data_IF_693421537988
#
_entry.id   IF_693421537988
#
_cell.length_a   1.000
_cell.length_b   1.000
_cell.length_c   1.000
_cell.angle_alpha   90.00
_cell.angle_beta   90.00
_cell.angle_gamma   90.00
#
_symmetry.space_group_name_H-M   'P 1'
#
loop_
_entity.id
_entity.type
_entity.pdbx_description
1 polymer ?
#
# COMPACT_ATOMS: atom_id res chain seq x y z
N UNK A 1 45.92 -45.09 -24.35
CA UNK A 1 45.47 -43.57 -24.38
C UNK A 1 43.74 -43.88 -24.01
N UNK A 2 43.89 -42.78 -22.86
CA UNK A 2 42.06 -42.51 -21.81
C UNK A 2 41.05 -42.45 -22.73
N UNK A 3 40.40 -43.39 -21.96
CA UNK A 3 39.09 -43.63 -22.65
C UNK A 3 38.32 -42.78 -22.21
N UNK A 4 37.51 -41.95 -23.41
CA UNK A 4 36.26 -40.68 -23.29
C UNK A 4 35.66 -40.77 -22.67
N UNK A 5 35.24 -41.18 -21.52
CA UNK A 5 34.08 -41.97 -20.70
C UNK A 5 32.71 -40.24 -21.16
N UNK A 6 31.85 -40.70 -22.22
CA UNK A 6 30.68 -39.69 -22.23
C UNK A 6 30.12 -40.10 -20.96
N UNK A 7 29.48 -38.80 -20.76
CA UNK A 7 28.82 -38.58 -19.06
C UNK A 7 27.76 -39.12 -19.50
N UNK A 8 27.47 -40.54 -19.01
CA UNK A 8 26.28 -41.58 -18.82
C UNK A 8 25.15 -40.71 -19.01
N UNK A 9 24.12 -41.54 -19.78
CA UNK A 9 23.20 -40.68 -20.42
C UNK A 9 22.28 -40.33 -19.00
N UNK A 10 22.02 -41.19 -17.90
CA UNK A 10 21.29 -40.92 -16.51
C UNK A 10 22.01 -39.70 -15.87
N UNK A 11 23.36 -39.72 -15.97
CA UNK A 11 23.55 -38.18 -15.20
C UNK A 11 23.52 -36.93 -16.05
N UNK A 12 22.91 -37.08 -17.67
CA UNK A 12 22.35 -35.94 -18.09
C UNK A 12 21.03 -35.87 -17.59
N UNK A 13 20.40 -37.10 -17.88
CA UNK A 13 18.90 -36.75 -17.37
C UNK A 13 18.45 -36.56 -15.90
N UNK A 14 19.30 -37.13 -14.91
CA UNK A 14 19.13 -36.10 -13.76
C UNK A 14 19.48 -34.75 -13.56
N UNK A 15 20.64 -34.16 -14.20
CA UNK A 15 21.07 -32.79 -14.28
C UNK A 15 19.86 -31.91 -15.00
N UNK A 16 18.89 -32.19 -16.23
CA UNK A 16 18.29 -32.01 -16.61
C UNK A 16 16.85 -32.12 -15.60
N UNK A 17 16.45 -32.99 -14.96
CA UNK A 17 15.40 -33.25 -14.08
C UNK A 17 16.50 -31.91 -12.60
N UNK A 18 17.17 -31.90 -12.21
CA UNK A 18 17.65 -30.50 -11.61
C UNK A 18 17.53 -29.61 -11.60
N UNK A 19 18.06 -29.31 -13.08
CA UNK A 19 17.52 -27.77 -13.86
C UNK A 19 16.12 -27.03 -13.69
N UNK A 20 15.34 -27.84 -14.38
CA UNK A 20 14.09 -28.21 -13.85
C UNK A 20 12.96 -27.67 -12.53
N UNK A 21 13.95 -28.55 -11.78
CA UNK A 21 12.70 -27.88 -10.91
C UNK A 21 13.92 -26.79 -9.78
N UNK A 22 15.12 -26.37 -9.99
CA UNK A 22 15.78 -25.14 -9.94
C UNK A 22 14.70 -24.06 -10.23
N UNK A 23 14.69 -23.90 -11.82
CA UNK A 23 13.82 -23.57 -12.66
C UNK A 23 12.14 -23.08 -12.27
N UNK A 24 11.51 -24.04 -11.78
CA UNK A 24 10.13 -24.08 -11.00
C UNK A 24 10.28 -23.24 -9.39
N UNK A 25 11.42 -23.91 -8.88
CA UNK A 25 11.33 -23.33 -7.57
C UNK A 25 11.66 -21.70 -7.46
N UNK A 26 12.79 -21.01 -8.42
CA UNK A 26 12.83 -19.54 -8.98
C UNK A 26 11.81 -19.02 -8.88
N UNK A 27 10.96 -19.90 -9.65
CA UNK A 27 9.53 -18.77 -10.47
C UNK A 27 8.84 -18.75 -9.50
N UNK A 28 8.54 -20.18 -9.02
CA UNK A 28 7.96 -19.61 -7.28
C UNK A 28 7.82 -18.74 -6.29
N UNK A 29 9.31 -18.53 -5.85
CA UNK A 29 10.19 -17.70 -5.08
C UNK A 29 9.51 -16.27 -5.86
N UNK A 30 10.19 -15.89 -6.77
CA UNK A 30 9.68 -14.70 -7.72
C UNK A 30 8.15 -14.18 -7.68
N UNK A 31 7.36 -15.36 -7.69
CA UNK A 31 5.95 -14.85 -8.05
C UNK A 31 5.24 -15.20 -6.51
N UNK A 32 5.94 -15.36 -5.05
CA UNK A 32 5.50 -14.84 -3.94
C UNK A 32 5.99 -13.63 -3.65
N UNK A 33 7.05 -13.28 -4.20
CA UNK A 33 7.65 -11.76 -3.62
C UNK A 33 7.06 -10.73 -4.47
N UNK A 34 6.56 -11.01 -5.91
CA UNK A 34 5.22 -10.32 -6.23
C UNK A 34 4.02 -10.08 -5.91
N UNK A 35 3.63 -11.39 -5.16
CA UNK A 35 2.19 -11.08 -4.45
C UNK A 35 2.29 -10.67 -3.56
N UNK A 36 3.01 -10.26 -2.55
CA UNK A 36 3.37 -9.66 -1.68
C UNK A 36 3.86 -8.20 -1.90
N UNK A 37 4.69 -8.18 -2.71
CA UNK A 37 4.40 -6.51 -3.06
C UNK A 37 3.55 -5.73 -3.64
N UNK A 38 2.89 -6.40 -4.75
CA UNK A 38 1.14 -6.19 -4.66
C UNK A 38 0.01 -6.21 -4.05
N UNK A 39 0.31 -6.38 -3.14
CA UNK A 39 -0.58 -6.28 -1.53
C UNK A 39 0.08 -4.90 -1.04
N UNK A 40 1.26 -4.55 -0.91
CA UNK A 40 1.41 -3.88 -0.47
C UNK A 40 1.24 -2.14 -0.76
N UNK A 41 1.51 -2.39 -2.37
CA UNK A 41 0.77 -1.36 -3.43
C UNK A 41 -0.86 -0.98 -3.01
N UNK A 42 -1.49 -2.32 -2.62
CA UNK A 42 -2.83 -1.94 -2.62
C UNK A 42 -3.28 -1.32 -1.13
N UNK A 43 -2.43 -1.72 0.12
CA UNK A 43 -2.28 -1.71 1.65
C UNK A 43 -2.01 -0.39 1.89
N UNK A 44 -1.10 0.31 1.45
CA UNK A 44 -0.75 2.29 1.95
C UNK A 44 -2.47 3.03 1.79
N UNK A 45 -3.02 2.78 0.14
CA UNK A 45 -3.86 3.41 -0.17
C UNK A 45 -5.39 3.31 0.86
N UNK A 46 -5.52 2.13 1.34
CA UNK A 46 -6.29 1.82 2.12
C UNK A 46 -5.80 2.11 3.58
N UNK A 47 -4.63 1.77 4.03
CA UNK A 47 -4.74 2.43 5.58
C UNK A 47 -4.77 4.38 5.10
N UNK A 48 -4.61 4.61 3.94
CA UNK A 48 -4.89 6.52 3.72
C UNK A 48 -6.03 6.71 3.83
N UNK A 49 -7.15 6.08 2.97
CA UNK A 49 -8.40 6.37 3.04
C UNK A 49 -9.34 6.05 4.72
N UNK A 50 -8.90 5.15 5.46
CA UNK A 50 -8.98 4.72 6.35
C UNK A 50 -8.67 6.33 7.23
N UNK A 51 -7.62 6.87 7.62
CA UNK A 51 -7.32 7.61 8.32
C UNK A 51 -7.98 8.81 7.62
N UNK A 52 -7.42 9.67 6.67
CA UNK A 52 -8.74 10.44 6.14
C UNK A 52 -10.12 10.41 6.41
N UNK A 53 -10.52 9.11 6.08
CA UNK A 53 -12.07 9.48 6.41
C UNK A 53 -12.40 9.28 7.98
N UNK A 54 -11.52 8.43 8.83
CA UNK A 54 -11.98 8.98 10.51
C UNK A 54 -11.29 9.88 11.00
N UNK A 55 -10.91 10.67 10.25
CA UNK A 55 -10.16 12.17 11.11
C UNK A 55 -11.43 13.46 10.34
N UNK A 56 -11.92 12.89 9.28
CA UNK A 56 -12.36 14.04 8.86
C UNK A 56 -13.78 13.43 9.40
N UNK A 57 -14.42 12.45 10.04
CA UNK A 57 -15.34 12.29 10.86
C UNK A 57 -15.04 12.76 12.16
N UNK A 58 -13.43 12.59 12.77
CA UNK A 58 -13.76 13.37 14.25
C UNK A 58 -13.48 15.18 14.08
N UNK A 59 -13.88 15.95 12.69
CA UNK A 59 -13.92 17.54 12.55
C UNK A 59 -15.59 17.24 12.53
N UNK A 60 -16.51 16.79 12.86
CA UNK A 60 -17.85 17.15 13.09
C UNK A 60 -18.32 17.07 14.18
N UNK A 61 -17.06 16.36 15.35
CA UNK A 61 -17.62 16.01 16.46
C UNK A 61 -16.68 16.90 17.56
N UNK A 62 -15.53 17.67 16.80
CA UNK A 62 -14.35 18.43 17.63
C UNK A 62 -14.87 20.14 17.85
N UNK A 63 -14.34 20.50 18.84
CA UNK A 63 -14.80 21.69 19.23
C UNK A 63 -13.64 22.78 18.17
N UNK A 64 -14.46 23.77 18.08
CA UNK A 64 -13.70 24.47 17.10
C UNK A 64 -12.17 24.97 17.25
N UNK A 65 -11.92 25.23 18.70
CA UNK A 65 -10.50 25.27 19.12
C UNK A 65 -9.19 24.29 18.83
N UNK A 66 -10.14 22.75 18.59
CA UNK A 66 -9.39 22.09 18.09
C UNK A 66 -9.44 21.75 16.68
N UNK A 67 -10.21 22.05 15.85
CA UNK A 67 -10.40 21.58 14.27
C UNK A 67 -9.27 21.84 13.77
N UNK A 68 -8.41 23.48 14.00
CA UNK A 68 -7.08 23.55 13.01
C UNK A 68 -6.21 22.40 13.53
N UNK A 69 -6.32 21.49 14.31
CA UNK A 69 -5.01 20.84 14.88
C UNK A 69 -5.26 19.65 14.11
N UNK A 70 -6.71 18.65 14.45
CA UNK A 70 -7.37 17.95 13.47
C UNK A 70 -7.11 18.12 11.58
N UNK A 71 -7.03 19.17 11.15
CA UNK A 71 -6.67 19.44 9.86
C UNK A 71 -5.07 19.62 9.64
N UNK A 72 -4.51 20.24 10.60
CA UNK A 72 -3.19 20.26 10.31
C UNK A 72 -2.53 18.75 10.33
N UNK A 73 -2.86 17.85 11.26
CA UNK A 73 -2.53 16.09 11.77
C UNK A 73 -2.70 15.65 9.75
N UNK A 74 -4.51 16.27 9.54
CA UNK A 74 -4.00 15.16 7.96
C UNK A 74 -3.70 15.95 6.86
N UNK A 75 -3.40 17.19 6.91
CA UNK A 75 -2.17 17.73 5.77
C UNK A 75 -1.18 17.20 5.87
N UNK A 76 -0.42 17.06 7.26
CA UNK A 76 0.89 16.59 7.17
C UNK A 76 1.09 15.09 7.12
N UNK A 77 0.08 14.39 7.26
CA UNK A 77 -0.15 12.75 7.19
C UNK A 77 -0.24 12.66 5.55
N UNK A 78 -0.99 13.76 4.93
CA UNK A 78 -0.95 13.39 2.92
C UNK A 78 0.13 13.98 2.60
N UNK A 79 0.86 14.97 2.75
CA UNK A 79 2.16 15.20 2.69
C UNK A 79 3.14 13.86 3.00
N UNK A 80 3.69 13.42 4.07
CA UNK A 80 4.37 12.27 4.36
C UNK A 80 3.65 11.27 3.23
N UNK A 81 2.51 10.61 3.39
CA UNK A 81 1.52 9.62 2.26
C UNK A 81 2.28 9.47 1.17
N UNK A 82 2.47 11.28 -0.20
CA UNK A 82 2.78 11.66 -0.65
C UNK A 82 4.30 10.72 -1.22
N UNK A 83 5.15 11.45 0.15
CA UNK A 83 6.64 11.30 0.08
C UNK A 83 6.98 9.57 -0.44
N UNK A 84 5.57 8.73 0.68
CA UNK A 84 6.17 7.21 1.14
C UNK A 84 5.59 6.38 -0.09
N UNK A 85 4.39 6.89 -0.78
CA UNK A 85 4.50 6.49 -1.97
C UNK A 85 5.45 5.94 -3.30
N UNK A 86 6.15 7.74 -3.54
CA UNK A 86 7.27 7.53 -4.15
C UNK A 86 8.49 7.09 -3.86
N UNK A 87 8.85 6.58 -2.74
CA UNK A 87 9.67 5.91 -1.87
C UNK A 87 9.51 4.43 -2.30
N UNK A 88 8.25 3.96 -2.09
CA UNK A 88 7.71 2.75 -2.07
C UNK A 88 7.86 3.01 -3.88
N UNK A 89 7.43 3.41 -4.66
CA UNK A 89 7.67 3.08 -5.93
C UNK A 89 8.78 3.08 -6.32
N UNK A 90 9.89 3.83 -5.99
CA UNK A 90 11.34 3.13 -6.21
C UNK A 90 11.71 1.83 -5.35
N UNK A 91 11.50 1.51 -4.48
CA UNK A 91 11.67 0.36 -3.89
C UNK A 91 11.22 -0.91 -4.69
N UNK A 92 9.80 -1.03 -5.31
CA UNK A 92 9.61 -1.68 -6.20
C UNK A 92 10.28 -2.23 -7.34
N UNK A 93 10.47 -0.71 -7.83
CA UNK A 93 11.66 -1.12 -8.99
C UNK A 93 13.01 -1.30 -9.07
N UNK A 94 13.56 -1.17 -7.67
CA UNK A 94 14.94 -1.65 -7.24
C UNK A 94 14.66 -3.58 -7.57
N UNK A 95 13.64 -3.42 -6.37
CA UNK A 95 13.26 -4.97 -6.37
C UNK A 95 13.11 -5.54 -7.49
N UNK A 96 12.39 -5.46 -8.39
CA UNK A 96 11.67 -6.16 -10.22
C UNK A 96 13.70 -6.06 -10.53
N UNK A 97 14.84 -4.94 -10.82
CA UNK A 97 15.61 -4.89 -11.30
C UNK A 97 16.51 -6.14 -10.71
N UNK A 98 16.42 -6.17 -9.17
CA UNK A 98 17.42 -6.71 -8.14
C UNK A 98 17.18 -8.44 -8.74
N UNK A 99 15.55 -8.89 -8.57
CA UNK A 99 14.87 -10.08 -9.34
C UNK A 99 15.05 -10.35 -10.52
N UNK A 100 15.61 -9.69 -11.45
CA UNK A 100 15.76 -9.94 -12.92
C UNK A 100 17.39 -9.75 -13.38
N UNK A 101 17.72 -9.48 -12.09
CA UNK A 101 19.62 -10.37 -12.08
C UNK A 101 19.74 -11.36 -11.50
N UNK A 102 18.71 -12.26 -11.15
CA UNK A 102 18.95 -13.26 -10.34
C UNK A 102 17.83 -14.31 -11.03
N UNK A 103 17.08 -13.84 -11.73
CA UNK A 103 16.12 -14.80 -12.32
C UNK A 103 17.12 -14.95 -13.85
N UNK A 104 17.93 -14.23 -13.94
CA UNK A 104 19.04 -14.71 -15.49
C UNK A 104 19.64 -15.94 -15.07
N UNK A 105 19.67 -16.81 -16.55
CA UNK A 105 19.78 -17.82 -16.24
C UNK A 105 21.33 -17.63 -16.53
N UNK A 106 22.23 -16.79 -17.26
CA UNK A 106 23.15 -16.53 -17.47
C UNK A 106 24.41 -16.41 -16.31
N UNK A 107 23.89 -15.45 -15.26
CA UNK A 107 24.46 -15.13 -13.96
C UNK A 107 25.08 -16.51 -12.46
N UNK A 108 23.71 -17.43 -12.94
CA UNK A 108 23.69 -18.54 -12.34
C UNK A 108 24.93 -19.40 -13.02
N UNK A 109 26.24 -19.57 -11.76
CA UNK A 109 27.53 -20.58 -11.66
C UNK A 109 27.01 -21.88 -12.19
N UNK A 110 26.18 -22.24 -11.69
CA UNK A 110 25.88 -23.88 -11.87
C UNK A 110 25.00 -24.22 -12.78
N UNK A 111 24.13 -23.50 -13.23
CA UNK A 111 23.74 -23.32 -14.26
C UNK A 111 24.26 -23.57 -15.73
N UNK A 112 24.81 -22.46 -15.87
CA UNK A 112 26.17 -22.32 -16.91
C UNK A 112 26.98 -23.42 -16.67
N UNK A 113 27.53 -23.54 -16.02
CA UNK A 113 28.37 -25.22 -16.10
C UNK A 113 27.63 -26.43 -16.05
N UNK A 114 26.51 -26.63 -15.76
CA UNK A 114 25.63 -27.60 -16.42
C UNK A 114 25.74 -27.60 -17.83
N UNK A 115 25.36 -26.59 -18.30
CA UNK A 115 24.63 -25.80 -19.80
C UNK A 115 26.06 -26.28 -20.64
N UNK A 116 27.19 -25.92 -20.33
CA UNK A 116 28.12 -26.38 -20.76
C UNK A 116 29.10 -27.68 -21.00
N UNK A 117 28.66 -28.45 -19.99
CA UNK A 117 28.99 -29.66 -19.74
C UNK A 117 28.12 -30.54 -20.87
N UNK A 118 26.32 -29.92 -20.82
CA UNK A 118 25.71 -31.14 -21.29
C UNK A 118 25.42 -30.49 -22.81
N UNK A 119 25.54 -29.53 -23.27
CA UNK A 119 25.59 -28.82 -24.54
C UNK A 119 24.30 -28.15 -25.06
N UNK A 120 23.58 -27.50 -23.87
CA UNK A 120 22.04 -26.28 -24.20
C UNK A 120 22.41 -25.17 -24.29
N UNK A 121 22.17 -24.71 -25.44
CA UNK A 121 21.50 -23.27 -25.63
C UNK A 121 20.78 -22.31 -24.45
N UNK A 122 21.08 -21.63 -23.93
CA UNK A 122 20.24 -20.47 -22.60
C UNK A 122 20.19 -19.40 -23.48
N UNK A 123 18.76 -19.23 -23.94
CA UNK A 123 18.14 -18.48 -25.07
C UNK A 123 17.58 -17.18 -23.42
N UNK A 124 18.07 -16.12 -23.70
CA UNK A 124 18.10 -14.91 -23.21
C UNK A 124 16.28 -14.78 -22.97
N UNK A 125 15.34 -14.40 -22.11
CA UNK A 125 14.25 -13.81 -21.81
C UNK A 125 14.27 -12.47 -22.69
N UNK A 126 13.80 -12.02 -23.49
CA UNK A 126 13.87 -10.79 -23.87
C UNK A 126 12.54 -10.17 -23.16
N UNK A 127 12.63 -8.95 -22.53
CA UNK A 127 12.01 -7.76 -21.95
C UNK A 127 11.32 -6.70 -22.64
N UNK A 128 10.19 -6.75 -22.49
CA UNK A 128 9.12 -5.45 -23.10
C UNK A 128 9.45 -4.56 -21.81
N UNK A 129 9.55 -2.96 -22.78
CA UNK A 129 10.02 -1.95 -21.26
C UNK A 129 8.23 -1.68 -21.20
N UNK A 130 7.84 -2.08 -19.28
CA UNK A 130 6.69 -1.59 -19.36
C UNK A 130 6.48 0.07 -18.60
N UNK A 131 5.41 0.65 -19.09
CA UNK A 131 5.09 2.23 -18.40
C UNK A 131 4.51 1.57 -16.78
N UNK A 132 5.67 2.34 -15.99
CA UNK A 132 5.84 1.90 -15.08
C UNK A 132 5.05 3.09 -13.78
N UNK A 133 4.43 3.99 -13.92
CA UNK A 133 4.44 4.98 -12.99
C UNK A 133 2.67 5.74 -12.93
N UNK A 134 2.29 4.90 -14.17
CA UNK A 134 0.81 5.78 -14.17
C UNK A 134 -0.28 5.28 -12.88
N UNK A 135 -0.24 4.30 -11.84
CA UNK A 135 -1.17 4.15 -10.75
C UNK A 135 -0.72 4.67 -9.71
N UNK A 136 0.87 4.77 -9.29
CA UNK A 136 1.48 6.06 -8.77
C UNK A 136 0.74 7.86 -8.49
N UNK A 137 0.78 8.14 -9.80
CA UNK A 137 0.59 9.54 -10.78
C UNK A 137 -0.65 9.55 -9.97
N UNK A 138 -1.79 8.99 -9.93
CA UNK A 138 -3.35 8.95 -10.16
C UNK A 138 -3.46 9.11 -8.36
N UNK A 139 -2.67 8.50 -7.56
CA UNK A 139 -2.64 8.73 -6.00
C UNK A 139 -2.03 9.72 -5.76
N UNK A 140 -0.98 10.42 -6.19
CA UNK A 140 -0.05 10.99 -5.89
C UNK A 140 -1.61 12.49 -6.59
N UNK A 141 -2.17 12.35 -7.15
CA UNK A 141 -2.89 13.68 -7.68
C UNK A 141 -3.84 13.76 -6.97
N UNK A 142 -4.72 12.65 -6.71
CA UNK A 142 -5.64 12.47 -5.02
C UNK A 142 -5.29 13.21 -3.77
N UNK A 143 -4.38 12.79 -3.52
CA UNK A 143 -3.54 12.98 -2.35
C UNK A 143 -3.39 14.73 -2.33
N UNK A 144 -2.18 15.39 -3.22
CA UNK A 144 -2.10 16.71 -3.45
C UNK A 144 -4.10 17.38 -3.70
N UNK A 145 -5.08 16.66 -4.25
CA UNK A 145 -6.08 17.68 -3.82
C UNK A 145 -6.48 17.21 -2.32
N UNK A 146 -6.51 16.26 -1.64
CA UNK A 146 -6.69 16.00 -0.21
C UNK A 146 -5.60 17.16 0.83
N UNK A 147 -4.21 17.53 0.58
CA UNK A 147 -3.69 17.99 1.01
C UNK A 147 -3.86 19.48 0.59
N UNK A 148 -4.64 20.08 -0.27
CA UNK A 148 -5.02 21.45 -0.59
C UNK A 148 -6.12 21.82 0.25
N UNK A 149 -7.40 20.56 0.28
CA UNK A 149 -8.41 21.13 1.11
C UNK A 149 -7.95 21.10 2.30
N UNK A 150 -7.42 19.84 3.30
CA UNK A 150 -6.86 20.44 4.52
C UNK A 150 -6.27 21.27 4.92
N UNK A 151 -5.53 22.02 3.83
CA UNK A 151 -4.25 23.73 4.05
C UNK A 151 -5.40 24.06 4.29
N UNK A 152 -6.46 24.11 3.25
CA UNK A 152 -7.54 24.82 3.55
C UNK A 152 -8.05 25.17 4.61
N UNK A 153 -8.79 24.08 5.05
CA UNK A 153 -9.38 24.19 6.45
C UNK A 153 -8.92 24.16 7.70
N UNK A 154 -7.21 24.62 7.87
CA UNK A 154 -6.24 24.95 8.58
C UNK A 154 -6.53 26.50 8.92
N UNK A 155 -6.93 27.13 7.64
CA UNK A 155 -7.32 28.66 7.38
C UNK A 155 -8.52 28.88 8.11
N UNK A 156 -9.81 28.21 7.70
CA UNK A 156 -11.10 28.14 7.69
C UNK A 156 -11.56 26.81 7.83
N UNK A 157 -11.73 26.83 9.50
CA UNK A 157 -11.86 25.53 9.87
C UNK A 157 -13.64 25.13 10.03
N UNK A 158 -14.08 26.38 10.45
CA UNK A 158 -15.40 26.70 10.95
C UNK A 158 -16.48 26.90 9.27
N UNK A 159 -15.81 26.90 8.84
CA UNK A 159 -16.22 26.68 6.94
C UNK A 159 -16.30 25.30 6.77
N UNK A 160 -15.87 24.36 6.61
CA UNK A 160 -15.65 22.97 6.66
C UNK A 160 -16.45 22.18 7.59
N UNK A 161 -16.02 22.71 9.16
CA UNK A 161 -17.03 21.61 10.05
C UNK A 161 -18.28 22.48 10.39
N UNK A 162 -19.38 21.22 10.22
CA UNK A 162 -20.83 21.37 11.01
C UNK A 162 -21.21 22.51 12.25
N UNK A 163 -21.39 23.35 11.74
CA UNK A 163 -21.91 23.86 13.78
C UNK A 163 -22.38 22.64 14.21
N UNK A 164 -21.96 21.66 15.52
CA UNK A 164 -23.07 21.28 16.08
C UNK A 164 -24.13 22.17 16.56
N UNK A 165 -25.33 22.08 16.21
CA UNK A 165 -26.14 23.14 17.10
C UNK A 165 -26.33 22.62 18.24
N UNK A 166 -25.99 22.81 19.44
CA UNK A 166 -25.95 22.59 20.86
C UNK A 166 -27.46 22.55 21.31
N UNK A 167 -28.22 21.38 20.84
CA UNK A 167 -29.69 20.93 21.57
C UNK A 167 -29.40 20.93 22.71
N UNK A 168 -29.91 22.13 23.51
CA UNK A 168 -29.93 22.64 25.03
C UNK A 168 -31.24 21.90 25.63
N UNK A 169 -30.80 20.62 26.02
CA UNK A 169 -31.88 20.36 26.62
C UNK A 169 -32.49 20.58 27.98
N UNK A 170 -33.26 21.31 28.06
CA UNK A 170 -34.41 21.71 29.33
C UNK A 170 -34.48 20.24 29.94
N UNK A 171 -34.10 19.99 31.14
CA UNK A 171 -34.59 19.01 31.95
C UNK A 171 -36.03 19.76 32.72
N UNK A 172 -36.91 19.43 32.32
CA UNK A 172 -38.25 20.54 33.77
C UNK A 172 -38.74 18.51 34.55
N UNK A 173 -38.39 19.16 36.25
CA UNK A 173 -39.20 17.74 36.88
C UNK A 173 -39.95 18.73 37.43
N UNK A 174 -41.57 17.58 36.95
CA UNK A 174 -42.68 18.00 37.77
C UNK A 174 -43.13 16.75 38.81
N UNK A 175 -43.35 17.33 39.94
CA UNK A 175 -43.90 16.62 40.84
C UNK A 175 -44.76 16.23 40.79
N UNK A 176 -45.46 15.20 40.88
CA UNK A 176 -47.25 14.59 40.38
C UNK A 176 -47.65 14.02 41.64
N UNK A 177 -47.54 14.63 42.86
CA UNK A 177 -48.13 13.99 44.06
C UNK A 177 -46.76 13.03 44.35
N UNK A 178 -46.74 11.77 44.93
CA UNK A 178 -45.86 10.70 45.15
C UNK A 178 -44.15 10.46 43.88
N UNK A 179 -45.17 10.34 42.72
CA UNK A 179 -44.28 10.43 42.17
C UNK A 179 -43.23 11.38 41.19
N UNK A 180 -42.09 11.11 40.89
CA UNK A 180 -41.65 12.43 40.01
C UNK A 180 -41.06 11.79 39.03
N UNK A 181 -41.72 12.87 38.02
CA UNK A 181 -41.37 12.43 36.59
C UNK A 181 -40.63 13.75 35.92
N UNK A 182 -38.90 13.26 35.79
CA UNK A 182 -38.59 13.58 34.45
C UNK A 182 -38.81 14.04 33.01
N UNK A 183 -39.00 15.02 32.49
CA UNK A 183 -39.18 15.02 30.91
C UNK A 183 -38.22 15.56 30.54
N UNK A 184 -37.30 15.44 29.71
CA UNK A 184 -36.09 16.05 28.63
C UNK A 184 -37.09 16.67 27.38
N UNK A 185 -37.01 17.94 27.48
CA UNK A 185 -37.51 18.74 26.16
C UNK A 185 -36.18 19.30 25.53
N UNK A 186 -36.71 19.07 24.22
CA UNK A 186 -35.28 19.73 23.13
C UNK A 186 -35.79 21.49 23.97
N UNK A 187 -34.96 22.28 24.23
CA UNK A 187 -35.21 23.54 24.07
C UNK A 187 -35.21 24.11 22.57
N UNK A 188 -35.93 25.29 21.99
CA UNK A 188 -36.53 25.50 21.13
C UNK A 188 -35.50 26.89 22.04
N UNK A 189 -35.04 27.43 20.82
CA UNK A 189 -34.13 28.46 21.07
C UNK A 189 -34.98 29.42 20.21
N UNK A 190 -35.95 30.49 20.44
CA UNK A 190 -36.49 31.89 20.41
C UNK A 190 -35.61 32.71 20.04
#
# INVERSE_FOLDING_TARGET
MPNQTQPSEELRIEAIRWHQKLQEIIYLEAGQHMRALNQLMWQIPSFVIAVNGGLWYATTLANENSLWIIFLVLALFDATTIVTLFRLRHLIGAKIIKQKEIEDPLNNPVLKEISLNCGFKLNPHIQKKQKSYIVVFCWTIMLLACLTVNVFGCFSPTLLSKQNKEQSYRAIIKKNGAEIVIEARTGDQK
#
